data_IF_552268016211
#
_entry.id   IF_552268016211
#
_cell.length_a   1.000
_cell.length_b   1.000
_cell.length_c   1.000
_cell.angle_alpha   90.00
_cell.angle_beta   90.00
_cell.angle_gamma   90.00
#
_symmetry.space_group_name_H-M   'P 1'
#
loop_
_entity.id
_entity.type
_entity.pdbx_description
1 polymer ?
#
# COMPACT_ATOMS: atom_id res chain seq x y z
N UNK A 1 15.27 -2.26 14.26
CA UNK A 1 14.31 -3.68 13.94
C UNK A 1 13.15 -3.74 12.63
N UNK A 2 13.76 -4.17 11.44
CA UNK A 2 12.88 -4.02 10.39
C UNK A 2 11.63 -4.63 10.85
N UNK A 3 10.66 -4.13 9.95
CA UNK A 3 9.33 -4.43 10.19
C UNK A 3 8.94 -5.45 8.75
N UNK A 4 8.01 -6.36 9.42
CA UNK A 4 7.73 -7.11 7.86
C UNK A 4 5.74 -6.68 7.86
N UNK A 5 5.88 -6.38 6.72
CA UNK A 5 4.31 -5.88 6.93
C UNK A 5 3.23 -5.62 5.08
N UNK A 6 2.82 -5.92 5.27
CA UNK A 6 2.03 -5.71 3.83
C UNK A 6 1.00 -4.41 4.28
N UNK A 7 1.54 -3.09 3.32
CA UNK A 7 0.84 -2.37 3.46
C UNK A 7 -0.69 -1.84 2.37
N UNK A 8 -1.50 -1.50 2.66
CA UNK A 8 -2.88 -1.25 1.83
C UNK A 8 -2.88 0.48 1.84
N UNK A 9 -3.07 1.03 1.20
CA UNK A 9 -3.06 2.46 0.60
C UNK A 9 -4.16 2.09 -0.19
N UNK A 10 -5.58 2.80 0.61
CA UNK A 10 -6.69 3.43 -0.04
C UNK A 10 -6.87 4.81 -0.26
N UNK A 11 -6.79 5.34 -1.86
CA UNK A 11 -7.03 6.70 -1.97
C UNK A 11 -5.25 6.49 -2.83
N UNK A 12 -4.60 5.33 -3.32
CA UNK A 12 -3.35 5.86 -3.28
C UNK A 12 -3.14 6.53 -4.93
N UNK A 13 -3.71 6.85 -5.52
CA UNK A 13 -3.73 8.00 -6.65
C UNK A 13 -3.45 9.59 -6.05
N UNK A 14 -4.04 9.57 -5.29
CA UNK A 14 -3.99 10.96 -4.34
C UNK A 14 -3.16 11.74 -3.66
N UNK A 15 -3.05 13.01 -4.06
CA UNK A 15 -2.03 14.08 -3.83
C UNK A 15 -1.70 13.83 -2.22
N UNK A 16 -2.43 13.37 -1.02
CA UNK A 16 -2.01 12.94 -0.25
C UNK A 16 -0.92 12.06 0.28
N UNK A 17 -1.35 10.38 -0.84
CA UNK A 17 -0.31 9.62 -0.56
C UNK A 17 1.12 10.23 -1.08
N UNK A 18 0.87 11.20 -2.44
CA UNK A 18 2.18 11.54 -2.81
C UNK A 18 2.97 12.24 -2.18
N UNK A 19 2.45 13.05 -1.63
CA UNK A 19 3.44 14.44 -0.36
C UNK A 19 3.72 13.88 0.85
N UNK A 20 2.82 12.71 1.38
CA UNK A 20 2.95 12.17 2.57
C UNK A 20 3.66 11.03 2.51
N UNK A 21 2.09 10.09 2.32
CA UNK A 21 2.76 8.79 2.74
C UNK A 21 3.59 7.79 1.69
N UNK A 22 3.95 8.07 0.33
CA UNK A 22 5.37 7.31 0.54
C UNK A 22 6.90 8.01 0.29
N UNK A 23 6.86 9.26 1.07
CA UNK A 23 7.96 9.86 1.21
C UNK A 23 7.99 9.27 2.42
N UNK A 24 7.02 9.26 3.67
CA UNK A 24 7.24 8.55 5.26
C UNK A 24 7.93 7.20 5.02
N UNK A 25 7.31 6.46 4.15
CA UNK A 25 7.41 4.89 3.61
C UNK A 25 8.70 4.84 3.41
N UNK A 26 9.27 5.52 2.58
CA UNK A 26 10.71 5.82 1.80
C UNK A 26 11.69 5.81 3.01
N UNK A 27 11.31 6.92 3.97
CA UNK A 27 12.14 7.16 5.15
C UNK A 27 12.13 5.88 6.11
N UNK A 28 11.33 5.17 6.17
CA UNK A 28 11.19 3.81 7.08
C UNK A 28 11.89 2.77 6.22
N UNK A 29 11.83 2.51 4.93
CA UNK A 29 12.87 2.21 3.93
C UNK A 29 14.48 2.38 4.21
N UNK A 30 14.80 3.27 4.04
CA UNK A 30 15.92 4.05 3.75
C UNK A 30 16.93 4.05 5.43
N UNK A 31 16.10 4.13 6.64
CA UNK A 31 16.61 3.99 7.95
C UNK A 31 16.89 2.69 8.17
N UNK A 32 16.12 1.79 7.51
CA UNK A 32 16.31 0.19 7.83
C UNK A 32 14.93 -0.26 8.53
N UNK A 33 14.46 0.78 9.17
CA UNK A 33 13.02 0.28 9.66
C UNK A 33 12.49 -0.75 9.27
N UNK A 34 11.87 -0.53 7.87
CA UNK A 34 11.44 -1.31 6.90
C UNK A 34 12.34 -2.41 6.01
N UNK A 35 11.85 -3.38 6.24
CA UNK A 35 12.69 -4.26 5.77
C UNK A 35 12.35 -4.92 4.33
N UNK A 36 13.17 -5.82 3.78
CA UNK A 36 13.21 -6.09 2.46
C UNK A 36 11.72 -7.06 2.20
N UNK A 37 11.09 -7.59 3.57
CA UNK A 37 10.04 -8.55 3.72
C UNK A 37 8.57 -7.38 3.92
N UNK A 38 8.39 -6.78 2.83
CA UNK A 38 7.08 -5.55 2.50
C UNK A 38 6.74 -5.55 0.93
N UNK A 39 5.57 -5.31 1.55
CA UNK A 39 5.02 -4.73 0.03
C UNK A 39 3.64 -3.83 0.30
N UNK A 40 3.58 -2.45 -0.78
CA UNK A 40 2.09 -1.96 -0.95
C UNK A 40 1.28 -2.14 -1.76
N UNK A 41 0.21 -2.21 -1.42
CA UNK A 41 -0.96 -2.45 -2.46
C UNK A 41 -1.48 -0.89 -2.33
N UNK A 42 -1.35 -0.31 -3.51
CA UNK A 42 -2.29 1.13 -3.87
C UNK A 42 -3.71 0.85 -4.20
N UNK A 43 -4.72 1.34 -3.79
CA UNK A 43 -6.24 1.33 -4.42
C UNK A 43 -6.53 2.15 -5.10
N UNK A 44 -7.12 2.74 -5.62
CA UNK A 44 -7.59 3.40 -6.26
C UNK A 44 -8.50 3.48 -7.24
N UNK A 45 -9.71 4.36 -7.57
CA UNK A 45 -10.75 4.26 -9.10
C UNK A 45 -10.30 4.31 -9.95
N UNK A 46 -8.91 4.86 -10.33
CA UNK A 46 -8.46 5.12 -12.02
C UNK A 46 -7.39 3.21 -12.15
N UNK A 47 -7.39 3.77 -13.67
CA UNK A 47 -6.66 2.29 -13.81
C UNK A 47 -5.55 2.06 -14.22
N UNK A 48 -4.40 2.11 -13.58
CA UNK A 48 -3.40 2.41 -13.43
C UNK A 48 -2.65 0.98 -13.82
N UNK A 49 -1.93 0.65 -14.25
CA UNK A 49 -1.00 -0.44 -14.31
C UNK A 49 -0.14 0.11 -13.09
N UNK A 50 0.49 -1.34 -12.14
CA UNK A 50 1.79 -1.61 -11.12
C UNK A 50 3.46 -0.63 -12.27
N UNK A 51 3.70 -0.92 -13.54
CA UNK A 51 4.25 0.09 -13.81
C UNK A 51 4.62 1.34 -14.07
N UNK A 52 2.92 2.32 -14.22
CA UNK A 52 2.64 3.15 -14.13
C UNK A 52 2.69 4.06 -12.43
N UNK A 53 2.10 2.99 -11.54
CA UNK A 53 2.25 3.30 -10.18
C UNK A 53 3.28 3.47 -9.86
N UNK A 54 4.57 2.40 -10.09
CA UNK A 54 5.38 2.53 -9.65
C UNK A 54 6.37 4.25 -10.10
N UNK A 55 5.82 4.35 -11.37
CA UNK A 55 6.98 5.46 -11.72
C UNK A 55 6.26 6.81 -10.85
N UNK A 56 4.94 6.90 -10.25
CA UNK A 56 4.16 7.81 -9.53
C UNK A 56 5.21 8.08 -7.88
N UNK A 57 5.55 6.74 -7.45
CA UNK A 57 5.90 6.11 -6.17
C UNK A 57 7.68 7.26 -6.45
N UNK A 58 8.55 6.38 -7.63
CA UNK A 58 9.84 7.30 -7.64
C UNK A 58 9.75 8.59 -8.04
N UNK A 59 8.67 9.33 -8.60
CA UNK A 59 8.74 10.74 -9.07
C UNK A 59 8.27 10.70 -7.39
N UNK A 60 7.62 10.67 -6.96
CA UNK A 60 7.05 11.49 -5.00
C UNK A 60 8.79 11.39 -4.43
N UNK A 61 9.35 9.68 -3.95
CA UNK A 61 10.69 9.78 -3.36
C UNK A 61 12.03 9.99 -4.10
N UNK A 62 12.05 10.95 -5.55
CA UNK A 62 13.08 10.94 -6.22
C UNK A 62 14.25 11.64 -5.57
N UNK A 63 13.84 13.09 -4.70
CA UNK A 63 14.72 14.00 -3.68
C UNK A 63 15.16 13.55 -2.58
N UNK A 64 14.54 12.21 -2.24
CA UNK A 64 15.41 11.48 -0.76
C UNK A 64 15.77 10.77 -1.28
N UNK A 65 15.72 9.88 -2.34
CA UNK A 65 17.23 9.00 -2.75
C UNK A 65 17.99 9.10 -3.33
N UNK A 66 19.30 8.16 -2.95
CA UNK A 66 20.15 9.02 -2.88
C UNK A 66 20.98 8.02 -4.79
N UNK A 67 20.10 7.64 -5.38
CA UNK A 67 20.21 6.80 -6.78
C UNK A 67 18.87 6.65 -7.20
N UNK A 68 18.75 6.74 -8.70
CA UNK A 68 17.52 6.02 -9.50
C UNK A 68 17.74 4.75 -9.25
N UNK A 69 18.40 3.83 -9.17
CA UNK A 69 18.24 2.64 -8.81
C UNK A 69 17.77 1.99 -7.46
N UNK A 70 18.15 2.89 -6.20
CA UNK A 70 17.53 3.05 -4.61
C UNK A 70 16.03 3.19 -4.81
N UNK A 71 15.96 4.51 -5.67
CA UNK A 71 14.40 4.77 -5.75
C UNK A 71 13.28 3.75 -6.52
N UNK A 72 13.65 3.01 -7.63
CA UNK A 72 13.18 1.75 -8.53
C UNK A 72 13.25 0.50 -7.50
N UNK A 73 14.36 0.50 -6.81
CA UNK A 73 14.48 -0.81 -5.90
C UNK A 73 13.15 -0.43 -4.79
N UNK A 74 12.85 0.32 -4.66
CA UNK A 74 11.78 1.07 -3.75
C UNK A 74 10.55 0.68 -4.36
N UNK A 75 10.40 1.04 -4.87
CA UNK A 75 9.08 1.60 -5.93
C UNK A 75 8.43 -0.21 -6.27
N UNK A 76 9.69 -1.02 -6.46
CA UNK A 76 9.24 -2.61 -7.45
C UNK A 76 8.60 -3.02 -6.19
N UNK A 77 8.52 -2.55 -5.07
CA UNK A 77 7.56 -3.47 -3.87
C UNK A 77 6.05 -2.60 -3.73
N UNK A 78 5.70 -2.06 -5.04
CA UNK A 78 4.84 -1.41 -4.49
C UNK A 78 3.98 -1.56 -5.74
N UNK A 79 2.78 -2.43 -5.65
CA UNK A 79 1.58 -2.95 -6.36
C UNK A 79 -0.05 -2.53 -6.34
N UNK A 80 -0.84 -2.18 -7.57
CA UNK A 80 -1.59 -1.64 -7.74
C UNK A 80 -2.84 -2.32 -7.91
N UNK A 81 -4.09 -1.99 -7.46
CA UNK A 81 -5.34 -2.97 -8.00
C UNK A 81 -6.39 -1.38 -7.86
N UNK A 82 -6.54 -1.45 -9.29
CA UNK A 82 -8.52 -0.67 -9.42
C UNK A 82 -9.33 -1.22 -8.87
N UNK A 83 -9.92 -0.13 -7.91
CA UNK A 83 -10.55 -0.45 -6.89
C UNK A 83 -11.99 0.33 -6.28
N UNK A 84 -12.74 -0.40 -6.44
CA UNK A 84 -13.91 0.30 -6.03
C UNK A 84 -14.34 0.39 -4.42
N UNK A 85 -14.61 1.52 -3.47
CA UNK A 85 -14.66 0.98 -2.34
C UNK A 85 -15.70 0.53 -1.63
N UNK A 86 -17.10 0.58 -3.16
CA UNK A 86 -18.14 -0.03 -2.46
C UNK A 86 -19.10 -1.76 -3.80
N UNK A 87 -17.68 -2.48 -4.03
CA UNK A 87 -17.70 -2.87 -4.86
C UNK A 87 -17.18 -4.62 -3.82
N UNK A 88 -17.74 -5.19 -3.48
CA UNK A 88 -17.22 -6.46 -2.94
C UNK A 88 -16.35 -7.49 -3.41
N UNK A 89 -16.49 -7.72 -4.60
CA UNK A 89 -15.69 -8.26 -5.52
C UNK A 89 -13.94 -7.50 -5.57
N UNK A 90 -14.06 -6.49 -5.36
CA UNK A 90 -12.80 -5.90 -5.40
C UNK A 90 -12.07 -6.24 -4.01
N UNK A 91 -12.62 -6.05 -2.94
CA UNK A 91 -12.39 -6.69 -1.49
C UNK A 91 -12.11 -8.05 -1.67
N UNK A 92 -12.44 -8.79 -2.58
CA UNK A 92 -12.06 -10.33 -2.48
C UNK A 92 -11.58 -10.46 -3.31
N UNK A 93 -10.16 -9.42 -4.12
CA UNK A 93 -9.24 -9.41 -5.35
C UNK A 93 -8.49 -9.17 -4.36
N UNK A 94 -8.82 -7.87 -3.36
CA UNK A 94 -7.71 -7.36 -2.36
C UNK A 94 -7.22 -8.00 -1.60
N UNK A 95 -7.76 -9.27 -1.19
CA UNK A 95 -7.38 -10.33 -0.17
C UNK A 95 -6.62 -11.36 -0.89
N UNK A 96 -6.93 -11.85 -1.97
CA UNK A 96 -6.44 -12.77 -2.82
C UNK A 96 -4.48 -12.09 -3.03
N UNK A 97 -4.57 -10.95 -3.20
CA UNK A 97 -3.61 -9.92 -3.73
C UNK A 97 -2.81 -10.12 -2.49
N UNK A 98 -3.28 -9.58 -1.27
CA UNK A 98 -2.68 -9.61 -0.07
C UNK A 98 -1.78 -11.31 0.16
N UNK A 99 -2.79 -11.93 0.54
CA UNK A 99 -2.09 -13.40 0.52
C UNK A 99 -1.14 -13.75 -0.59
N UNK A 100 -1.10 -13.37 -1.75
CA UNK A 100 0.26 -13.53 -2.54
C UNK A 100 1.49 -12.93 -2.01
N UNK A 101 0.95 -11.58 -2.00
CA UNK A 101 2.20 -11.06 -1.46
C UNK A 101 2.68 -11.01 0.16
N UNK A 102 2.14 -11.80 0.75
CA UNK A 102 2.38 -11.87 1.96
C UNK A 102 3.44 -13.34 2.16
N UNK A 103 3.21 -14.19 0.84
CA UNK A 103 3.87 -15.37 0.52
C UNK A 103 5.31 -14.74 -0.26
N UNK A 104 4.97 -13.65 -1.42
CA UNK A 104 6.61 -13.75 -2.08
C UNK A 104 7.05 -12.84 -0.90
N UNK A 105 6.81 -12.35 -0.15
CA UNK A 105 7.82 -11.39 0.78
C UNK A 105 8.18 -11.76 2.17
N UNK A 106 6.90 -12.92 2.56
CA UNK A 106 7.49 -13.50 3.84
C UNK A 106 6.98 -12.30 4.83
N UNK A 107 5.21 -11.84 4.86
CA UNK A 107 5.60 -10.78 6.04
C UNK A 107 4.58 -10.87 6.86
N UNK A 108 4.65 -11.83 7.11
CA UNK A 108 4.29 -13.06 8.51
C UNK A 108 2.91 -12.43 8.93
N UNK A 109 2.23 -12.18 7.81
CA UNK A 109 0.46 -11.83 7.75
C UNK A 109 0.35 -10.84 8.51
N UNK A 110 1.18 -9.69 8.46
CA UNK A 110 1.12 -8.22 9.36
C UNK A 110 0.73 -7.56 8.39
N UNK A 111 -0.70 -6.68 8.45
CA UNK A 111 -1.46 -5.94 7.74
C UNK A 111 -1.17 -4.40 8.10
N UNK A 112 -0.94 -3.55 7.19
CA UNK A 112 -1.35 -2.21 7.67
C UNK A 112 -2.28 -1.54 6.82
N UNK A 113 -2.61 -0.48 7.25
CA UNK A 113 -4.51 -0.03 6.49
C UNK A 113 -4.07 1.76 6.50
N UNK A 114 -3.61 2.33 5.03
CA UNK A 114 -4.05 3.68 5.01
C UNK A 114 -4.85 4.37 4.70
N UNK A 115 -5.91 5.20 5.05
CA UNK A 115 -7.40 5.73 4.42
C UNK A 115 -6.94 6.59 3.76
N UNK A 116 -6.57 7.06 2.57
CA UNK A 116 -5.61 8.46 2.25
C UNK A 116 -7.03 9.29 1.63
N UNK A 117 -7.91 8.83 2.08
CA UNK A 117 -9.30 9.67 1.26
C UNK A 117 -10.48 10.23 2.05
N UNK A 118 -11.63 10.53 1.21
CA UNK A 118 -12.30 11.35 2.27
C UNK A 118 -13.37 10.46 3.34
N UNK A 119 -13.52 11.28 4.72
CA UNK A 119 -13.67 10.07 5.87
C UNK A 119 -15.26 10.02 5.49
N UNK A 120 -15.68 10.25 4.36
CA UNK A 120 -17.12 9.84 4.62
C UNK A 120 -16.47 8.24 4.02
N UNK A 121 -15.53 7.59 3.41
CA UNK A 121 -15.99 6.15 2.85
C UNK A 121 -14.82 5.17 3.80
N UNK A 122 -14.39 5.94 4.96
CA UNK A 122 -13.95 5.39 6.12
C UNK A 122 -14.99 4.29 6.90
N UNK A 123 -16.21 4.19 7.09
CA UNK A 123 -17.38 3.19 7.82
C UNK A 123 -17.10 2.16 6.49
N UNK A 124 -17.23 2.62 5.22
CA UNK A 124 -17.70 1.45 4.18
C UNK A 124 -16.81 0.32 3.75
N UNK A 125 -15.41 1.21 4.10
CA UNK A 125 -14.08 0.57 3.80
C UNK A 125 -14.09 -0.66 4.93
N UNK A 126 -14.30 0.03 6.39
CA UNK A 126 -14.06 -0.68 7.37
C UNK A 126 -14.72 -1.94 7.52
N UNK A 127 -16.14 -1.75 7.09
CA UNK A 127 -17.15 -2.79 7.40
C UNK A 127 -16.56 -4.13 6.17
N UNK A 128 -16.53 -3.72 4.90
CA UNK A 128 -16.04 -4.56 3.76
C UNK A 128 -14.31 -5.30 4.50
N UNK A 129 -13.63 -4.66 4.82
CA UNK A 129 -12.38 -5.43 4.95
C UNK A 129 -12.42 -6.40 6.39
N UNK A 130 -13.51 -6.04 7.27
CA UNK A 130 -14.17 -7.01 8.06
C UNK A 130 -14.91 -8.26 8.15
N UNK A 131 -15.87 -7.83 6.78
CA UNK A 131 -16.62 -8.67 6.27
C UNK A 131 -16.07 -10.25 5.44
N UNK A 132 -15.04 -9.55 4.72
CA UNK A 132 -14.13 -10.17 4.01
C UNK A 132 -12.51 -10.42 4.45
N UNK A 133 -13.06 -11.02 5.66
CA UNK A 133 -11.80 -11.78 6.59
C UNK A 133 -10.56 -10.76 6.18
N UNK A 134 -10.04 -9.88 5.70
CA UNK A 134 -9.08 -9.20 5.51
C UNK A 134 -8.05 -8.43 6.59
N UNK A 135 -9.25 -8.12 7.58
CA UNK A 135 -8.69 -7.25 8.85
C UNK A 135 -9.19 -8.04 10.12
N UNK A 136 -8.35 -8.50 11.18
CA UNK A 136 -8.86 -9.39 12.40
C UNK A 136 -8.67 -7.90 13.36
N UNK A 137 -9.18 -6.85 13.10
CA UNK A 137 -8.88 -5.97 14.08
C UNK A 137 -7.48 -4.72 14.61
N UNK A 138 -6.75 -5.28 14.02
CA UNK A 138 -5.48 -4.83 13.80
C UNK A 138 -4.75 -4.33 13.01
N UNK A 139 -3.52 -3.45 12.81
CA UNK A 139 -3.50 -2.50 11.86
C UNK A 139 -3.63 -2.09 10.96
N UNK A 140 -5.35 -1.30 11.55
CA UNK A 140 -5.82 -0.64 10.61
C UNK A 140 -5.75 0.74 11.12
N UNK A 141 -5.23 1.79 10.56
CA UNK A 141 -5.12 3.09 9.97
C UNK A 141 -5.50 4.12 9.08
N UNK A 142 -5.97 5.13 9.71
CA UNK A 142 -6.45 6.20 9.35
C UNK A 142 -5.51 7.70 8.88
#
# INVERSE_FOLDING_TARGET
MSSKVIVTIFGASGDLAKRKLYPSLFRLYKSGNLSEHFAVIGTARRPWSKEYFESVVVESILDLADSTEQAQEFASHFYYQSHDVNDTEHYIALRQLQAELNDKYQAEHNKLFFLSMAPQFFGTIAKHLKSENIVDGKGFER
#
